data_IF_190107673882
#
_entry.id   IF_190107673882
#
_cell.length_a   1.000
_cell.length_b   1.000
_cell.length_c   1.000
_cell.angle_alpha   90.00
_cell.angle_beta   90.00
_cell.angle_gamma   90.00
#
_symmetry.space_group_name_H-M   'P 1'
#
loop_
_entity.id
_entity.type
_entity.pdbx_description
1 polymer ?
#
# COMPACT_ATOMS: atom_id res chain seq x y z
N UNK A 1 -17.76 37.74 -30.46
CA UNK A 1 -18.22 38.64 -29.19
C UNK A 1 -18.30 37.26 -27.57
N UNK A 2 -17.46 37.37 -26.59
CA UNK A 2 -17.68 36.52 -25.33
C UNK A 2 -17.72 35.05 -25.42
N UNK A 3 -16.26 35.10 -25.04
CA UNK A 3 -15.90 33.66 -24.29
C UNK A 3 -16.54 33.12 -23.43
N UNK A 4 -16.83 31.83 -23.22
CA UNK A 4 -17.40 31.15 -21.64
C UNK A 4 -16.28 30.08 -22.08
N UNK A 5 -15.30 30.45 -20.55
CA UNK A 5 -14.16 29.51 -20.13
C UNK A 5 -15.06 29.25 -19.06
N UNK A 6 -15.93 28.17 -18.44
CA UNK A 6 -16.02 27.32 -17.32
C UNK A 6 -14.91 27.12 -16.54
N UNK A 7 -14.68 28.17 -15.69
CA UNK A 7 -13.58 28.14 -14.86
C UNK A 7 -14.69 27.09 -13.96
N UNK A 8 -14.46 26.15 -13.80
CA UNK A 8 -15.04 25.15 -12.36
C UNK A 8 -13.93 25.46 -11.38
N UNK A 9 -14.07 26.44 -10.46
CA UNK A 9 -13.62 26.99 -8.96
C UNK A 9 -14.52 26.69 -7.97
N UNK A 10 -14.21 25.50 -7.67
CA UNK A 10 -14.92 24.61 -6.74
C UNK A 10 -13.93 24.30 -5.68
N UNK A 11 -13.64 25.36 -5.06
CA UNK A 11 -13.42 25.23 -3.36
C UNK A 11 -12.27 24.44 -2.74
N UNK A 12 -11.51 25.40 -1.77
CA UNK A 12 -10.28 24.94 -1.05
C UNK A 12 -10.67 24.58 0.25
N UNK A 13 -10.58 23.11 -0.20
CA UNK A 13 -11.18 21.65 1.13
C UNK A 13 -10.35 20.77 0.69
N UNK A 14 -9.83 20.69 -0.31
CA UNK A 14 -9.58 19.62 -0.95
C UNK A 14 -7.74 19.35 -0.91
N UNK A 15 -6.93 19.90 -0.68
CA UNK A 15 -5.33 20.15 -0.04
C UNK A 15 -4.98 19.11 1.06
N UNK A 16 -5.67 19.31 1.78
CA UNK A 16 -6.03 18.42 2.89
C UNK A 16 -6.55 16.83 3.23
N UNK A 17 -7.24 17.16 2.66
CA UNK A 17 -8.37 15.63 1.63
C UNK A 17 -6.83 14.82 1.62
N UNK A 18 -6.63 15.55 0.33
CA UNK A 18 -5.28 14.72 -0.58
C UNK A 18 -4.37 14.21 0.45
N UNK A 19 -3.51 14.82 1.18
CA UNK A 19 -2.82 14.58 2.31
C UNK A 19 -2.94 13.42 2.74
N UNK A 20 -4.10 13.50 3.75
CA UNK A 20 -5.04 12.71 4.75
C UNK A 20 -4.99 11.19 3.40
N UNK A 21 -5.14 11.53 2.59
CA UNK A 21 -5.52 10.31 1.41
C UNK A 21 -4.03 9.44 1.67
N UNK A 22 -3.58 10.30 1.10
CA UNK A 22 -1.84 9.55 0.71
C UNK A 22 -1.49 9.10 2.34
N UNK A 23 -1.32 9.92 3.30
CA UNK A 23 -1.14 9.13 4.43
C UNK A 23 -2.12 7.85 4.89
N UNK A 24 -2.96 7.71 4.64
CA UNK A 24 -4.30 7.05 4.80
C UNK A 24 -3.62 5.20 4.36
N UNK A 25 -3.67 5.54 2.93
CA UNK A 25 -2.85 4.58 1.64
C UNK A 25 -1.40 3.94 2.06
N UNK A 26 -0.54 5.18 2.61
CA UNK A 26 0.48 4.66 2.86
C UNK A 26 0.59 3.43 3.84
N UNK A 27 -0.09 3.91 5.24
CA UNK A 27 -0.42 3.06 6.31
C UNK A 27 -0.99 1.97 6.07
N UNK A 28 -1.88 1.77 5.35
CA UNK A 28 -2.35 0.56 4.64
C UNK A 28 -1.25 -0.36 4.47
N UNK A 29 -0.94 0.21 3.14
CA UNK A 29 0.31 -0.47 2.42
C UNK A 29 1.14 -1.05 3.86
N UNK A 30 1.53 -0.45 4.45
CA UNK A 30 2.72 -0.51 5.90
C UNK A 30 1.85 -2.03 6.75
N UNK A 31 0.67 -1.41 7.01
CA UNK A 31 -0.51 -2.72 7.95
C UNK A 31 -0.10 -3.98 6.80
N UNK A 32 -0.45 -3.76 5.76
CA UNK A 32 -0.56 -5.23 4.71
C UNK A 32 0.99 -6.00 4.93
N UNK A 33 2.32 -4.92 5.08
CA UNK A 33 3.53 -5.19 4.60
C UNK A 33 3.77 -6.00 6.29
N UNK A 34 3.68 -5.46 7.52
CA UNK A 34 3.66 -5.99 8.46
C UNK A 34 3.14 -7.32 8.73
N UNK A 35 1.84 -7.29 8.10
CA UNK A 35 0.99 -8.57 8.56
C UNK A 35 1.49 -9.60 7.66
N UNK A 36 1.82 -9.25 6.53
CA UNK A 36 2.42 -10.68 5.85
C UNK A 36 3.98 -11.37 6.31
N UNK A 37 4.56 -9.98 6.52
CA UNK A 37 6.34 -10.21 7.60
C UNK A 37 5.62 -11.33 8.61
N UNK A 38 4.74 -10.90 9.49
CA UNK A 38 3.66 -11.92 10.89
C UNK A 38 3.71 -13.12 10.71
N UNK A 39 2.86 -13.30 9.46
CA UNK A 39 2.07 -14.56 8.87
C UNK A 39 3.25 -15.16 8.63
N UNK A 40 4.01 -14.54 8.17
CA UNK A 40 4.92 -15.56 7.37
C UNK A 40 6.36 -16.13 8.59
N UNK A 41 6.83 -15.36 9.58
CA UNK A 41 7.61 -15.56 9.84
C UNK A 41 6.84 -16.53 10.48
N UNK A 42 5.52 -16.40 11.26
CA UNK A 42 5.26 -17.14 11.98
C UNK A 42 5.36 -18.93 11.85
N UNK A 43 5.39 -19.17 10.38
CA UNK A 43 5.23 -20.27 9.53
C UNK A 43 6.72 -21.00 9.99
N UNK A 44 6.59 -22.28 10.34
CA UNK A 44 7.98 -23.60 10.13
C UNK A 44 8.57 -23.17 8.85
N UNK A 45 10.01 -24.32 8.94
CA UNK A 45 10.16 -23.75 7.99
C UNK A 45 9.38 -25.26 6.75
N UNK A 46 9.19 -25.88 7.17
CA UNK A 46 8.55 -27.46 6.89
C UNK A 46 7.09 -26.78 6.21
N UNK A 47 6.79 -25.84 6.70
CA UNK A 47 5.69 -24.68 6.15
C UNK A 47 5.89 -23.96 5.02
N UNK A 48 7.01 -23.10 4.92
CA UNK A 48 7.65 -22.76 4.23
C UNK A 48 7.91 -23.21 2.90
N UNK A 49 8.35 -24.21 3.15
CA UNK A 49 8.98 -24.79 2.36
C UNK A 49 8.35 -25.98 1.72
N UNK A 50 7.03 -25.90 2.05
CA UNK A 50 5.51 -26.98 1.19
C UNK A 50 4.88 -25.63 0.46
N UNK A 51 5.33 -24.84 0.54
CA UNK A 51 4.75 -23.28 0.20
C UNK A 51 5.64 -22.75 -1.32
N UNK A 52 7.09 -23.47 -0.88
CA UNK A 52 7.88 -22.77 -2.14
C UNK A 52 8.83 -21.90 -1.64
N UNK A 53 8.85 -21.17 -0.64
CA UNK A 53 9.22 -20.03 -0.15
C UNK A 53 10.18 -20.53 1.00
N UNK A 54 11.21 -19.56 0.95
CA UNK A 54 12.41 -19.66 1.88
C UNK A 54 12.13 -18.27 2.96
N UNK A 55 13.18 -18.16 3.96
CA UNK A 55 13.28 -17.45 5.05
C UNK A 55 13.62 -16.05 4.36
N UNK A 56 14.65 -15.65 3.35
CA UNK A 56 14.99 -14.50 2.87
C UNK A 56 14.26 -14.07 2.00
N UNK A 57 13.09 -14.94 1.29
CA UNK A 57 12.21 -14.50 0.60
C UNK A 57 10.95 -13.35 1.16
N UNK A 58 10.85 -13.54 2.38
CA UNK A 58 9.71 -13.24 3.58
C UNK A 58 9.51 -11.88 3.13
N UNK A 59 10.55 -11.21 3.18
CA UNK A 59 10.55 -9.42 2.94
C UNK A 59 10.39 -9.36 1.44
N UNK A 60 10.82 -9.95 0.96
CA UNK A 60 10.63 -9.48 -0.64
C UNK A 60 9.28 -10.03 -1.25
N UNK A 61 8.59 -11.04 -0.36
CA UNK A 61 7.03 -10.86 -0.62
C UNK A 61 6.14 -10.16 -0.22
N UNK A 62 6.59 -9.44 1.58
CA UNK A 62 5.90 -8.70 1.88
C UNK A 62 5.68 -7.23 1.25
N UNK A 63 6.74 -6.95 1.08
CA UNK A 63 7.18 -5.56 -0.08
C UNK A 63 6.92 -5.65 -1.90
N UNK A 64 6.13 -7.08 -2.07
CA UNK A 64 5.57 -7.06 -3.31
C UNK A 64 4.01 -6.86 -3.02
N UNK A 65 3.20 -7.56 -1.95
CA UNK A 65 2.42 -7.84 -1.92
C UNK A 65 1.62 -6.54 -1.06
N UNK A 66 2.40 -5.53 -0.42
CA UNK A 66 1.99 -4.67 -0.10
C UNK A 66 1.90 -3.66 -0.61
N UNK A 67 3.11 -3.08 -1.74
CA UNK A 67 3.37 -2.13 -2.86
C UNK A 67 3.01 -2.75 -4.19
N UNK A 68 3.10 -3.79 -5.10
CA UNK A 68 2.39 -4.00 -6.14
C UNK A 68 3.72 -3.62 -6.85
N UNK A 69 5.02 -4.11 -6.98
CA UNK A 69 6.51 -4.22 -8.27
C UNK A 69 5.42 -3.82 -9.12
#
# INVERSE_FOLDING_TARGET
MAYAHEVRNGFAGTANAGLVAKLAERFAQYKTYRATINELSDLNDRELSDLGISRSMIKRIAIETAYGA
#
